data_IF_719354303713
#
_entry.id   IF_719354303713
#
_cell.length_a   1.000
_cell.length_b   1.000
_cell.length_c   1.000
_cell.angle_alpha   90.00
_cell.angle_beta   90.00
_cell.angle_gamma   90.00
#
_symmetry.space_group_name_H-M   'P 1'
#
loop_
_entity.id
_entity.type
_entity.pdbx_description
1 polymer ?
#
# COMPACT_ATOMS: atom_id res chain seq x y z
N UNK A 1 26.96 5.18 -2.67
CA UNK A 1 26.00 6.42 -2.95
C UNK A 1 24.91 6.00 -4.15
N UNK A 2 25.44 5.42 -5.36
CA UNK A 2 24.35 5.30 -6.53
C UNK A 2 23.31 4.34 -5.74
N UNK A 3 23.26 3.53 -5.30
CA UNK A 3 22.21 2.49 -5.21
C UNK A 3 20.92 3.16 -4.12
N UNK A 4 20.88 3.82 -3.12
CA UNK A 4 20.12 4.42 -2.71
C UNK A 4 19.17 5.54 -3.52
N UNK A 5 20.45 6.53 -4.09
CA UNK A 5 19.52 7.64 -4.94
C UNK A 5 18.38 7.10 -6.05
N UNK A 6 18.40 5.97 -6.48
CA UNK A 6 18.09 5.35 -7.22
C UNK A 6 16.32 4.82 -6.76
N UNK A 7 16.96 3.94 -5.44
CA UNK A 7 15.60 3.39 -4.87
C UNK A 7 14.92 4.59 -4.27
N UNK A 8 14.95 5.69 -3.77
CA UNK A 8 14.41 6.69 -3.68
C UNK A 8 13.40 7.31 -4.63
N UNK A 9 14.06 7.43 -5.94
CA UNK A 9 13.46 8.07 -7.19
C UNK A 9 12.55 7.23 -7.67
N UNK A 10 12.88 5.42 -7.38
CA UNK A 10 11.21 4.73 -7.98
C UNK A 10 10.51 4.37 -6.90
N UNK A 11 10.99 4.93 -5.87
CA UNK A 11 9.36 4.89 -4.14
C UNK A 11 8.55 6.13 -4.47
N UNK A 12 9.75 6.93 -5.15
CA UNK A 12 8.79 8.55 -5.43
C UNK A 12 7.69 8.42 -6.49
N UNK A 13 8.68 7.91 -7.62
CA UNK A 13 7.91 7.38 -9.19
C UNK A 13 6.65 6.80 -8.50
N UNK A 14 6.69 5.36 -7.87
CA UNK A 14 5.75 4.45 -7.74
C UNK A 14 4.32 4.75 -6.81
N UNK A 15 4.64 6.23 -5.36
CA UNK A 15 3.83 6.96 -4.94
C UNK A 15 3.16 7.73 -5.94
N UNK A 16 3.85 8.75 -7.51
CA UNK A 16 3.59 9.26 -8.18
C UNK A 16 2.39 8.68 -8.74
N UNK A 17 2.54 7.37 -9.44
CA UNK A 17 1.82 6.52 -10.74
C UNK A 17 0.72 6.20 -9.91
N UNK A 18 0.87 6.15 -8.81
CA UNK A 18 -0.65 5.82 -8.02
C UNK A 18 -1.65 6.69 -7.52
N UNK A 19 -1.22 7.42 -7.08
CA UNK A 19 -1.24 8.61 -6.48
C UNK A 19 -1.75 9.84 -7.63
N UNK A 20 -2.19 9.24 -8.51
CA UNK A 20 -2.62 10.33 -9.61
C UNK A 20 -1.87 11.72 -9.59
N UNK A 21 -1.73 12.06 -11.07
CA UNK A 21 -0.75 13.20 -11.36
C UNK A 21 -0.73 14.62 -10.74
N UNK A 22 -1.62 14.96 -9.97
CA UNK A 22 -2.16 16.09 -8.75
C UNK A 22 -1.58 15.56 -7.56
N UNK A 23 -1.27 14.56 -6.91
CA UNK A 23 -0.80 14.21 -5.48
C UNK A 23 0.53 14.94 -4.79
N UNK A 24 1.37 14.93 -6.15
CA UNK A 24 2.98 14.76 -5.81
C UNK A 24 3.48 15.94 -5.66
N UNK A 25 3.25 17.23 -6.15
CA UNK A 25 3.77 18.42 -5.71
C UNK A 25 3.13 19.57 -5.11
N UNK A 26 3.32 19.24 -3.44
CA UNK A 26 3.19 20.47 -2.53
C UNK A 26 2.33 19.62 -1.79
N UNK A 27 0.82 18.61 -2.20
CA UNK A 27 -0.03 18.59 -1.17
C UNK A 27 0.25 17.62 -0.11
N UNK A 28 -0.14 17.81 1.36
CA UNK A 28 -0.52 17.08 2.23
C UNK A 28 -1.27 15.63 2.05
N UNK A 29 -1.03 14.75 2.88
CA UNK A 29 -1.23 13.73 2.52
C UNK A 29 -1.51 13.18 4.26
N UNK A 30 -2.32 12.23 4.39
CA UNK A 30 -2.40 11.56 6.10
C UNK A 30 -2.68 10.05 5.47
N UNK A 31 -1.41 9.45 6.16
CA UNK A 31 -1.60 8.37 6.16
C UNK A 31 -2.42 7.71 7.43
N UNK A 32 -3.11 6.89 6.53
CA UNK A 32 -4.23 5.66 7.77
C UNK A 32 -3.78 4.45 8.06
N UNK A 33 -3.72 4.48 9.00
CA UNK A 33 -3.41 2.82 9.68
C UNK A 33 -4.55 2.18 10.68
N UNK A 34 -5.49 1.47 10.37
CA UNK A 34 -6.42 0.90 11.06
C UNK A 34 -5.88 -0.80 11.58
N UNK A 35 -5.90 -0.81 13.31
CA UNK A 35 -6.19 -1.89 13.54
C UNK A 35 -7.58 -2.21 15.00
N UNK A 36 -7.12 -3.31 15.40
CA UNK A 36 -8.44 -3.35 16.07
C UNK A 36 -8.34 -2.99 17.17
N UNK A 37 -6.90 -2.44 17.49
CA UNK A 37 -6.34 -1.96 18.94
C UNK A 37 -6.65 -0.28 18.63
N UNK A 38 -6.44 0.31 17.63
CA UNK A 38 -6.09 1.94 17.59
C UNK A 38 -6.15 2.31 16.11
N UNK A 39 -6.40 3.56 15.67
CA UNK A 39 -6.32 4.17 14.14
C UNK A 39 -4.94 5.45 14.35
N UNK A 40 -3.73 5.04 13.69
CA UNK A 40 -2.82 5.84 13.74
C UNK A 40 -3.18 6.97 12.33
N UNK A 41 -3.00 8.05 12.63
CA UNK A 41 -2.84 8.98 11.91
C UNK A 41 -1.72 9.49 11.84
N UNK A 42 -1.02 9.62 10.36
CA UNK A 42 0.37 10.69 10.19
C UNK A 42 0.18 11.31 9.04
N UNK A 43 0.13 12.87 9.35
CA UNK A 43 -0.23 14.17 8.19
C UNK A 43 1.31 14.18 7.68
N UNK A 44 1.74 14.30 6.15
CA UNK A 44 2.53 14.27 6.20
C UNK A 44 2.89 15.57 4.76
N UNK A 45 4.08 16.14 4.59
CA UNK A 45 4.10 17.32 3.47
C UNK A 45 5.41 17.06 3.02
N UNK A 46 5.45 17.56 1.57
CA UNK A 46 6.91 18.06 1.06
C UNK A 46 6.83 19.34 1.51
N UNK A 47 8.49 19.87 1.53
CA UNK A 47 8.77 20.96 1.39
C UNK A 47 9.46 21.31 -0.12
N UNK A 48 9.47 22.87 -0.53
CA UNK A 48 10.45 22.72 -1.92
C UNK A 48 11.59 21.94 -2.17
N UNK A 49 12.54 21.48 -1.03
CA UNK A 49 13.38 20.75 -1.26
C UNK A 49 13.41 18.81 -1.94
N UNK A 50 12.27 18.76 -1.84
CA UNK A 50 11.71 17.59 -1.66
C UNK A 50 11.61 16.54 -0.81
N UNK A 51 11.88 17.30 0.48
CA UNK A 51 11.78 16.55 1.80
C UNK A 51 10.59 15.85 2.52
N UNK A 52 10.50 15.20 3.06
CA UNK A 52 9.09 14.76 4.04
C UNK A 52 9.03 15.36 5.06
N UNK A 53 8.09 16.09 5.39
CA UNK A 53 8.31 16.44 6.38
C UNK A 53 6.80 15.66 7.50
N UNK A 54 6.69 15.10 8.80
CA UNK A 54 6.12 15.03 9.89
C UNK A 54 5.23 16.07 10.08
N UNK A 55 3.93 16.63 9.52
CA UNK A 55 2.85 17.75 10.24
C UNK A 55 2.56 17.30 11.51
N UNK A 56 1.97 16.05 11.28
CA UNK A 56 0.76 15.81 12.84
C UNK A 56 1.03 14.31 12.98
N UNK A 57 1.11 13.72 14.15
CA UNK A 57 0.94 12.38 14.23
C UNK A 57 0.05 12.26 15.05
N UNK A 58 -1.18 11.01 15.34
CA UNK A 58 -1.97 11.02 16.07
C UNK A 58 -2.67 9.66 16.25
N UNK A 59 -2.59 9.20 17.70
CA UNK A 59 -3.16 7.59 17.85
C UNK A 59 -4.66 7.92 18.43
N UNK A 60 -5.81 6.92 17.96
CA UNK A 60 -6.90 6.91 18.31
C UNK A 60 -6.79 5.42 19.17
N UNK A 61 -7.55 5.15 20.34
CA UNK A 61 -7.47 3.79 20.73
C UNK A 61 -9.11 3.34 20.75
N UNK A 62 -9.01 2.02 19.57
CA UNK A 62 -10.33 1.77 19.22
C UNK A 62 -10.58 0.25 20.41
N UNK A 63 -11.75 0.22 20.65
CA UNK A 63 -12.03 -1.13 21.92
C UNK A 63 -12.52 -2.23 20.63
N UNK A 64 -12.17 -2.76 19.69
CA UNK A 64 -12.40 -4.61 19.26
C UNK A 64 -11.80 -5.37 19.73
N UNK A 65 -12.52 -6.98 19.84
CA UNK A 65 -11.53 -7.80 20.48
C UNK A 65 -10.58 -8.17 19.44
N UNK A 66 -9.54 -8.79 20.08
CA UNK A 66 -8.32 -9.05 19.71
C UNK A 66 -8.23 -9.97 18.41
N UNK A 67 -9.66 -10.92 17.90
CA UNK A 67 -9.66 -11.77 16.82
C UNK A 67 -10.92 -11.09 15.53
N UNK A 68 -11.23 -10.05 16.17
CA UNK A 68 -12.09 -9.19 15.35
C UNK A 68 -11.42 -9.41 13.81
N UNK A 69 -12.52 -8.61 12.95
CA UNK A 69 -11.88 -8.48 11.53
C UNK A 69 -12.37 -6.86 11.50
N UNK A 70 -11.69 -6.16 11.34
CA UNK A 70 -11.92 -4.84 10.37
C UNK A 70 -13.04 -4.85 9.67
N UNK A 71 -13.16 -5.45 9.05
CA UNK A 71 -14.11 -5.22 7.42
C UNK A 71 -14.83 -5.67 8.02
N UNK A 72 -15.50 -6.90 8.91
CA UNK A 72 -16.86 -7.13 9.55
C UNK A 72 -17.51 -5.93 10.56
N UNK A 73 -16.31 -5.06 10.53
CA UNK A 73 -16.84 -3.84 11.79
C UNK A 73 -16.79 -2.17 10.96
N UNK A 74 -17.08 -2.61 9.51
CA UNK A 74 -16.61 -1.18 9.01
C UNK A 74 -17.19 -0.40 9.49
N UNK A 75 -18.42 -0.57 10.00
CA UNK A 75 -19.38 0.77 10.33
C UNK A 75 -18.99 1.43 11.59
N UNK A 76 -18.25 0.53 12.80
CA UNK A 76 -17.68 1.10 14.07
C UNK A 76 -16.67 1.75 13.26
N UNK A 77 -15.62 0.59 12.50
CA UNK A 77 -14.58 1.57 12.03
C UNK A 77 -14.63 2.82 11.25
N UNK A 78 -15.86 3.40 10.45
CA UNK A 78 -16.22 4.46 9.84
C UNK A 78 -16.42 5.54 10.89
N UNK A 79 -16.77 5.54 12.27
CA UNK A 79 -17.39 6.42 13.01
C UNK A 79 -15.50 6.41 13.72
N UNK A 80 -15.06 5.57 14.09
CA UNK A 80 -13.99 5.59 15.02
C UNK A 80 -12.98 6.03 14.20
N UNK A 81 -12.55 6.44 12.89
CA UNK A 81 -12.52 7.05 12.10
C UNK A 81 -12.50 8.55 12.12
N UNK A 82 -13.47 8.43 12.18
CA UNK A 82 -14.16 10.41 11.87
C UNK A 82 -13.70 10.96 13.01
N UNK A 83 -14.01 10.06 14.19
CA UNK A 83 -13.60 10.44 15.37
C UNK A 83 -12.07 10.81 15.37
N UNK A 84 -11.31 10.20 15.24
CA UNK A 84 -9.96 10.29 15.55
C UNK A 84 -9.41 11.81 14.24
N UNK A 85 -10.11 11.58 13.01
CA UNK A 85 -9.81 13.00 12.14
C UNK A 85 -10.46 13.87 12.91
N UNK A 86 -11.44 14.34 13.79
CA UNK A 86 -11.68 15.24 14.45
C UNK A 86 -10.85 15.72 15.69
N UNK A 87 -10.41 14.74 16.28
CA UNK A 87 -9.60 15.27 17.79
C UNK A 87 -8.23 15.41 17.23
N UNK A 88 -7.87 14.47 15.48
CA UNK A 88 -6.12 15.10 15.62
C UNK A 88 -6.31 16.16 14.78
N UNK A 89 -7.43 16.88 14.24
CA UNK A 89 -7.07 18.80 13.26
C UNK A 89 -6.82 18.07 12.29
N UNK A 90 -5.93 17.07 11.92
CA UNK A 90 -5.58 16.91 10.35
C UNK A 90 -6.26 17.98 9.32
N UNK A 91 -5.47 18.20 8.30
CA UNK A 91 -6.04 19.63 7.91
C UNK A 91 -6.12 19.40 6.03
N UNK A 92 -5.32 17.70 5.52
CA UNK A 92 -5.57 17.66 4.24
C UNK A 92 -6.73 16.69 4.00
N UNK A 93 -7.50 16.67 3.10
CA UNK A 93 -8.34 15.92 2.67
C UNK A 93 -8.04 14.21 2.09
N UNK A 94 -6.86 14.11 1.79
CA UNK A 94 -6.27 12.98 0.77
C UNK A 94 -5.74 12.10 1.59
N UNK A 95 -6.11 11.20 1.62
CA UNK A 95 -5.30 9.97 2.73
C UNK A 95 -4.96 8.55 2.03
N UNK A 96 -3.79 7.74 2.51
CA UNK A 96 -3.37 6.50 2.32
C UNK A 96 -2.98 5.91 2.93
N UNK A 97 -3.82 4.56 3.05
CA UNK A 97 -4.07 3.62 3.57
C UNK A 97 -3.26 2.34 3.56
N UNK A 98 -2.51 2.20 5.21
CA UNK A 98 -2.08 1.01 5.24
C UNK A 98 -2.95 -0.18 5.37
N UNK A 99 -3.01 -1.24 4.30
CA UNK A 99 -3.98 -2.35 4.02
C UNK A 99 -2.64 -3.14 5.14
N UNK A 100 -3.72 -4.18 6.31
CA UNK A 100 -2.76 -5.08 7.37
C UNK A 100 -2.36 -6.23 6.78
N UNK A 101 -1.15 -6.33 7.08
CA UNK A 101 -0.51 -7.46 6.46
C UNK A 101 -1.22 -9.19 6.17
N UNK A 102 -2.20 -8.88 7.10
CA UNK A 102 -3.52 -10.19 7.13
C UNK A 102 -4.25 -10.32 5.86
N UNK A 103 -4.56 -9.18 5.47
CA UNK A 103 -5.64 -9.18 4.46
C UNK A 103 -4.12 -9.31 2.79
N UNK A 104 -2.99 -9.57 3.01
CA UNK A 104 -2.27 -9.60 2.25
C UNK A 104 -1.23 -10.98 1.82
N UNK A 105 -1.00 -11.21 0.46
CA UNK A 105 0.07 -12.32 0.06
C UNK A 105 1.16 -11.94 -0.14
N UNK A 106 2.35 -12.29 0.84
CA UNK A 106 3.23 -11.32 0.49
C UNK A 106 4.34 -13.14 0.08
N UNK A 107 4.99 -12.61 -0.90
CA UNK A 107 6.05 -14.01 -1.16
C UNK A 107 7.14 -13.45 -1.59
N UNK A 108 8.27 -14.26 -1.48
CA UNK A 108 9.17 -14.13 -2.74
C UNK A 108 9.12 -15.54 -3.39
N UNK A 109 9.75 -15.66 -4.38
CA UNK A 109 9.54 -16.08 -5.31
C UNK A 109 10.59 -15.96 -6.60
N UNK A 110 11.73 -17.56 -6.78
CA UNK A 110 12.79 -17.36 -7.43
C UNK A 110 12.50 -17.69 -9.02
N UNK A 111 12.52 -17.40 -9.44
CA UNK A 111 12.33 -17.28 -11.08
C UNK A 111 13.25 -17.44 -12.10
N UNK A 112 13.40 -17.85 -13.26
CA UNK A 112 14.80 -17.55 -14.26
C UNK A 112 15.37 -16.17 -14.62
N UNK A 113 16.56 -15.70 -14.83
CA UNK A 113 16.83 -15.16 -14.91
C UNK A 113 16.32 -14.19 -16.48
N UNK A 114 15.75 -13.09 -15.98
CA UNK A 114 14.86 -12.27 -17.24
C UNK A 114 15.16 -10.28 -17.24
N UNK A 115 15.34 -9.58 -18.37
CA UNK A 115 15.50 -8.93 -18.08
C UNK A 115 14.10 -8.39 -17.95
N UNK A 116 14.22 -6.65 -17.49
CA UNK A 116 12.91 -6.23 -17.59
C UNK A 116 11.68 -6.16 -18.41
N UNK A 117 12.20 -6.29 -19.80
CA UNK A 117 11.19 -6.55 -21.00
C UNK A 117 10.64 -8.15 -20.59
N UNK A 118 11.25 -8.53 -20.39
CA UNK A 118 11.05 -9.64 -20.69
C UNK A 118 9.83 -10.09 -19.36
N UNK A 119 10.91 -9.71 -18.29
CA UNK A 119 9.85 -9.89 -16.88
C UNK A 119 8.58 -9.66 -17.56
N UNK A 120 8.19 -7.82 -18.08
CA UNK A 120 7.08 -7.17 -17.87
C UNK A 120 5.85 -7.93 -19.01
N UNK A 121 6.53 -9.07 -20.27
CA UNK A 121 5.81 -9.62 -20.63
C UNK A 121 4.85 -10.63 -20.40
N UNK A 122 5.74 -11.58 -19.66
CA UNK A 122 5.93 -12.67 -18.37
C UNK A 122 4.83 -12.50 -17.39
N UNK A 123 4.38 -11.23 -16.80
CA UNK A 123 3.30 -11.23 -16.25
C UNK A 123 2.13 -10.30 -16.81
N UNK A 124 2.03 -9.65 -17.94
CA UNK A 124 1.48 -9.17 -18.47
C UNK A 124 0.32 -10.38 -19.76
N UNK A 125 0.71 -11.83 -19.62
CA UNK A 125 0.28 -13.07 -20.01
C UNK A 125 -0.49 -14.15 -18.17
N UNK A 126 0.33 -13.46 -17.29
CA UNK A 126 -0.30 -14.06 -15.96
C UNK A 126 0.76 -15.45 -15.80
N UNK A 127 0.77 -16.01 -17.04
CA UNK A 127 1.76 -17.58 -16.90
C UNK A 127 2.51 -17.57 -15.70
N UNK A 128 3.24 -16.55 -15.49
CA UNK A 128 4.58 -15.99 -14.35
C UNK A 128 3.91 -16.33 -13.15
N UNK A 129 2.93 -15.42 -12.63
CA UNK A 129 2.36 -15.76 -11.34
C UNK A 129 1.42 -17.31 -11.46
N UNK A 130 0.64 -17.50 -12.35
CA UNK A 130 0.15 -18.66 -11.75
C UNK A 130 1.19 -20.30 -11.93
N UNK A 131 1.82 -20.02 -12.10
CA UNK A 131 3.39 -21.01 -12.08
C UNK A 131 4.09 -20.69 -10.63
N UNK A 132 4.40 -19.28 -10.66
CA UNK A 132 5.25 -19.17 -9.18
C UNK A 132 4.64 -19.64 -7.99
N UNK A 133 2.87 -18.66 -8.13
CA UNK A 133 2.33 -18.23 -6.93
C UNK A 133 0.84 -19.52 -6.81
N UNK A 134 0.91 -20.32 -6.13
CA UNK A 134 -0.40 -21.48 -6.12
C UNK A 134 -1.44 -20.64 -5.13
N UNK A 135 -2.12 -19.57 -5.78
CA UNK A 135 -3.48 -19.01 -5.05
C UNK A 135 -4.27 -20.06 -5.79
N UNK A 136 -5.54 -20.25 -4.33
CA UNK A 136 -6.82 -21.06 -4.93
C UNK A 136 -7.69 -19.80 -5.55
N UNK A 137 -7.35 -18.96 -5.65
CA UNK A 137 -8.22 -18.12 -6.31
C UNK A 137 -8.06 -17.33 -7.52
N UNK A 138 -8.65 -17.14 -7.97
CA UNK A 138 -8.27 -16.27 -9.46
C UNK A 138 -7.65 -14.73 -9.54
N UNK A 139 -6.46 -14.85 -10.22
CA UNK A 139 -5.23 -13.87 -9.81
C UNK A 139 -6.29 -11.75 -10.68
N UNK A 140 -7.07 -12.24 -11.01
CA UNK A 140 -7.98 -11.17 -12.03
C UNK A 140 -8.65 -10.45 -10.30
N UNK A 141 -8.87 -11.34 -9.11
CA UNK A 141 -9.51 -10.53 -7.75
C UNK A 141 -8.35 -9.79 -7.07
N UNK A 142 -7.11 -9.96 -7.69
CA UNK A 142 -6.26 -9.27 -6.94
C UNK A 142 -5.74 -8.30 -7.32
N UNK A 143 -5.43 -7.13 -6.77
CA UNK A 143 -4.24 -6.36 -6.79
C UNK A 143 -3.01 -6.89 -6.70
N UNK A 144 -1.76 -6.88 -7.61
CA UNK A 144 -0.70 -7.57 -7.29
C UNK A 144 0.39 -6.15 -7.77
N UNK A 145 1.04 -6.39 -6.56
CA UNK A 145 2.44 -5.84 -6.73
C UNK A 145 3.75 -6.81 -6.62
N UNK A 146 5.00 -6.16 -7.67
CA UNK A 146 6.03 -7.04 -7.55
C UNK A 146 7.27 -5.98 -7.20
N UNK A 147 8.02 -6.74 -7.36
CA UNK A 147 9.69 -5.82 -7.32
C UNK A 147 10.46 -7.09 -7.29
N UNK A 148 11.59 -6.81 -8.26
CA UNK A 148 12.95 -7.69 -8.26
C UNK A 148 13.54 -7.41 -7.05
N UNK A 149 13.85 -8.26 -6.32
CA UNK A 149 15.00 -7.88 -5.29
C UNK A 149 16.17 -8.18 -5.63
N UNK A 150 16.59 -9.22 -6.36
CA UNK A 150 18.12 -9.49 -6.67
C UNK A 150 18.09 -10.33 -8.53
N UNK A 151 19.07 -10.24 -8.86
CA UNK A 151 19.29 -10.90 -9.92
C UNK A 151 21.02 -11.54 -9.74
N UNK A 152 21.05 -12.99 -9.74
CA UNK A 152 21.72 -14.11 -9.87
C UNK A 152 22.54 -14.61 -11.44
N UNK A 153 23.22 -13.41 -11.66
CA UNK A 153 24.20 -14.41 -13.07
C UNK A 153 24.43 -15.65 -13.15
N UNK A 154 25.28 -15.93 -12.24
CA UNK A 154 25.71 -17.44 -12.32
C UNK A 154 24.99 -18.49 -11.93
N UNK A 155 23.75 -17.87 -11.31
CA UNK A 155 22.81 -19.21 -11.22
C UNK A 155 21.75 -19.00 -12.54
N UNK A 156 21.95 -17.95 -13.06
CA UNK A 156 21.05 -18.02 -14.03
C UNK A 156 19.15 -17.82 -13.69
N UNK A 157 19.29 -17.18 -12.50
CA UNK A 157 17.92 -16.83 -11.44
C UNK A 157 17.78 -15.37 -11.17
N UNK A 158 16.17 -15.14 -10.57
CA UNK A 158 16.35 -13.71 -10.31
C UNK A 158 15.78 -13.80 -8.79
N UNK A 159 15.23 -13.19 -7.91
CA UNK A 159 14.53 -13.47 -7.04
C UNK A 159 13.31 -11.95 -6.47
N UNK A 160 11.70 -12.31 -6.67
CA UNK A 160 11.15 -11.32 -6.49
C UNK A 160 10.20 -11.52 -5.77
N UNK A 161 10.11 -10.22 -5.13
CA UNK A 161 8.38 -9.39 -3.90
C UNK A 161 7.61 -9.65 -5.04
N UNK A 162 6.48 -10.60 -4.06
CA UNK A 162 5.18 -10.46 -5.19
C UNK A 162 4.64 -10.42 -3.85
N UNK A 163 3.59 -9.08 -3.60
CA UNK A 163 2.47 -8.70 -3.02
C UNK A 163 0.85 -8.89 -3.79
N UNK A 164 0.15 -9.34 -3.18
CA UNK A 164 -1.06 -9.36 -3.76
C UNK A 164 -2.00 -9.37 -2.32
N UNK A 165 -3.36 -8.44 -2.77
CA UNK A 165 -4.13 -8.07 -1.66
C UNK A 165 -5.68 -8.02 -2.79
N UNK A 166 -6.42 -8.87 -1.73
CA UNK A 166 -8.12 -8.80 -2.89
C UNK A 166 -8.82 -7.61 -3.23
N UNK A 167 -9.15 -7.48 -4.18
CA UNK A 167 -9.75 -6.32 -4.59
C UNK A 167 -10.91 -5.88 -4.00
N UNK A 168 -11.68 -7.06 -3.54
CA UNK A 168 -12.79 -6.79 -2.49
C UNK A 168 -12.42 -6.28 -0.91
N UNK A 169 -10.78 -6.53 -0.18
CA UNK A 169 -11.05 -6.28 0.47
C UNK A 169 -10.19 -4.71 0.64
N UNK A 170 -9.37 -4.30 -0.69
CA UNK A 170 -9.18 -2.77 -0.74
C UNK A 170 -9.88 -1.75 -1.04
N UNK A 171 -11.15 -2.63 -1.94
CA UNK A 171 -12.47 -1.26 -1.91
C UNK A 171 -13.02 -1.53 -1.03
N UNK A 172 -13.36 -2.23 0.05
CA UNK A 172 -14.01 -2.36 1.18
C UNK A 172 -12.96 -1.60 2.41
N UNK A 173 -11.30 -0.92 2.35
CA UNK A 173 -10.31 -0.43 3.21
C UNK A 173 -10.92 1.38 2.59
N UNK A 174 -11.13 1.26 1.20
CA UNK A 174 -11.32 2.70 0.76
C UNK A 174 -13.14 3.13 0.88
N UNK A 175 -13.91 2.26 1.05
CA UNK A 175 -14.94 2.64 1.69
C UNK A 175 -15.28 3.01 2.77
N UNK A 176 -14.38 2.87 3.41
CA UNK A 176 -13.95 3.02 5.00
C UNK A 176 -13.64 4.54 4.91
N UNK A 177 -12.58 5.46 4.18
CA UNK A 177 -11.96 6.14 4.54
C UNK A 177 -12.70 7.45 3.56
N UNK A 178 -13.54 7.12 2.64
CA UNK A 178 -14.34 7.39 1.95
C UNK A 178 -15.78 8.33 2.84
N UNK A 179 -16.16 7.01 3.81
CA UNK A 179 -17.26 7.39 4.73
C UNK A 179 -16.61 8.18 5.66
N UNK A 180 -15.57 8.66 6.00
CA UNK A 180 -15.03 9.47 7.36
C UNK A 180 -14.78 10.59 6.47
N UNK A 181 -15.32 11.06 4.96
CA UNK A 181 -15.27 12.13 4.30
C UNK A 181 -13.62 12.53 3.86
N UNK A 182 -12.60 11.20 4.04
CA UNK A 182 -11.39 11.46 3.70
C UNK A 182 -11.27 10.89 2.08
N UNK A 183 -10.41 11.45 1.36
CA UNK A 183 -10.60 11.03 -0.47
C UNK A 183 -8.71 9.78 -0.66
N UNK A 184 -9.45 9.05 -0.95
CA UNK A 184 -8.41 8.08 -0.73
C UNK A 184 -7.67 7.83 -2.06
N UNK A 185 -6.07 7.96 -1.99
CA UNK A 185 -5.13 8.21 -3.43
C UNK A 185 -4.52 7.65 -2.98
#
# INVERSE_FOLDING_TARGET
>A
GAGKSNLRKKIGSLLSARLGKKAVMGEEIVGVEITNKEIRLAQISSNKSNQWILEKFFTHPVDLPDDSSILENADKMSEELSMAIQKSKITTSNAAIAIPVTSAIIRVVTAPLMTDEELGKAIDTNSLWENLVQLTDNLDDYSIFHQVINRNQKENTMDILFVASKLSDINSFTSIIKSSGLNPV
#
